data_IF_565560238371
#
_entry.id   IF_565560238371
#
_cell.length_a   1.000
_cell.length_b   1.000
_cell.length_c   1.000
_cell.angle_alpha   90.00
_cell.angle_beta   90.00
_cell.angle_gamma   90.00
#
_symmetry.space_group_name_H-M   'P 1'
#
loop_
_entity.id
_entity.type
_entity.pdbx_description
1 polymer ?
#
# COMPACT_ATOMS: atom_id res chain seq x y z
N UNK A 1 -7.69 17.72 -9.20
CA UNK A 1 -7.14 17.93 -7.76
C UNK A 1 -5.44 17.08 -7.48
N UNK A 2 -4.91 17.99 -7.45
CA UNK A 2 -3.48 18.19 -7.05
C UNK A 2 -3.26 16.73 -5.62
N UNK A 3 -2.55 16.22 -5.73
CA UNK A 3 -2.23 15.17 -4.66
C UNK A 3 -0.22 14.88 -4.99
N UNK A 4 0.26 15.86 -4.30
CA UNK A 4 2.05 16.23 -4.46
C UNK A 4 2.19 14.49 -3.67
N UNK A 5 2.77 13.63 -4.89
CA UNK A 5 3.49 12.24 -4.18
C UNK A 5 4.80 13.17 -3.69
N UNK A 6 5.08 13.58 -2.73
CA UNK A 6 6.28 13.70 -2.32
C UNK A 6 7.14 12.63 -2.47
N UNK A 7 7.57 11.77 -3.05
CA UNK A 7 8.46 11.20 -3.19
C UNK A 7 9.62 11.65 -2.11
N UNK A 8 9.61 10.84 -0.67
CA UNK A 8 9.90 10.58 0.53
C UNK A 8 11.33 9.99 0.14
N UNK A 9 12.28 9.82 -0.03
CA UNK A 9 13.57 9.31 0.50
C UNK A 9 13.46 9.73 2.19
N UNK A 10 12.62 9.05 3.09
CA UNK A 10 12.49 8.65 3.72
C UNK A 10 13.00 7.94 4.35
N UNK A 11 13.40 7.17 5.84
CA UNK A 11 14.47 6.45 6.40
C UNK A 11 13.49 4.88 5.91
N UNK A 12 13.31 3.86 5.62
CA UNK A 12 12.68 2.53 5.39
C UNK A 12 11.46 2.53 6.70
N UNK A 13 11.28 2.72 7.53
CA UNK A 13 10.30 2.58 8.21
C UNK A 13 9.38 4.05 7.86
N UNK A 14 9.77 4.99 7.40
CA UNK A 14 8.90 6.40 6.22
C UNK A 14 7.71 5.49 5.47
N UNK A 15 7.65 4.33 5.47
CA UNK A 15 6.81 3.45 4.83
C UNK A 15 5.38 3.32 5.80
N UNK A 16 5.63 3.55 7.05
CA UNK A 16 4.65 2.45 7.43
C UNK A 16 3.55 3.39 7.74
N UNK A 17 2.78 3.17 8.00
CA UNK A 17 1.15 3.48 7.90
C UNK A 17 0.57 4.43 6.03
N UNK A 18 1.84 4.14 5.45
CA UNK A 18 1.80 5.13 4.14
C UNK A 18 0.02 4.29 3.02
N UNK A 19 -0.48 4.77 2.51
CA UNK A 19 -1.78 3.94 1.74
C UNK A 19 -1.03 3.33 0.70
N UNK A 20 -0.79 2.30 0.13
CA UNK A 20 -0.69 1.99 -1.11
C UNK A 20 -1.16 0.79 -2.09
N UNK A 21 -1.23 1.08 -3.44
CA UNK A 21 -1.83 0.02 -4.45
C UNK A 21 -0.77 -0.71 -4.78
N UNK A 22 -1.34 -1.95 -5.01
CA UNK A 22 -0.72 -3.51 -5.48
C UNK A 22 -1.23 -3.53 -7.12
N UNK A 23 0.09 -3.24 -8.31
CA UNK A 23 -0.26 -3.45 -9.45
C UNK A 23 0.21 -4.38 -9.94
N UNK A 24 0.54 -5.42 -9.26
CA UNK A 24 0.91 -6.81 -10.24
C UNK A 24 0.40 -8.14 -9.02
N UNK A 25 0.34 -9.03 -9.41
CA UNK A 25 0.48 -10.54 -9.33
C UNK A 25 -1.30 -11.05 -7.95
N UNK A 26 -1.76 -11.57 -7.55
CA UNK A 26 -2.67 -11.80 -7.10
C UNK A 26 -3.87 -10.93 -6.17
N UNK A 27 -2.87 -10.45 -5.84
CA UNK A 27 -3.39 -8.70 -5.16
C UNK A 27 -3.82 -7.81 -5.96
N UNK A 28 -3.29 -7.93 -7.13
CA UNK A 28 -3.44 -6.11 -8.37
C UNK A 28 -5.06 -5.96 -7.83
N UNK A 29 -4.86 -4.65 -7.86
CA UNK A 29 -5.62 -3.70 -7.65
C UNK A 29 -6.01 -3.51 -6.44
N UNK A 30 -5.86 -4.11 -5.42
CA UNK A 30 -5.91 -3.93 -3.87
C UNK A 30 -5.22 -2.74 -3.77
N UNK A 31 -5.96 -2.16 -2.65
CA UNK A 31 -5.45 -1.20 -1.69
C UNK A 31 -5.28 -2.08 -0.01
N UNK A 32 -4.12 -1.04 0.47
CA UNK A 32 -3.90 -1.47 2.12
C UNK A 32 -2.92 0.04 2.37
N UNK A 33 -2.96 -0.84 4.00
CA UNK A 33 -1.18 0.12 4.48
C UNK A 33 -0.76 -0.86 4.73
N UNK A 34 0.98 0.05 5.03
CA UNK A 34 2.03 -0.57 5.55
C UNK A 34 1.96 -0.63 7.05
N UNK A 35 1.98 -2.08 7.40
CA UNK A 35 2.00 -2.38 8.96
C UNK A 35 3.72 -2.20 9.55
N UNK A 36 4.78 -3.18 8.79
CA UNK A 36 5.70 -3.65 8.77
C UNK A 36 6.90 -3.53 7.82
N UNK A 37 8.10 -3.24 7.77
CA UNK A 37 9.05 -3.32 6.90
C UNK A 37 10.69 -4.04 7.33
N UNK A 38 10.81 -5.22 6.22
CA UNK A 38 11.70 -5.92 6.98
C UNK A 38 12.72 -5.58 5.32
N UNK A 39 13.41 -5.15 5.35
CA UNK A 39 14.74 -4.63 4.18
C UNK A 39 14.01 -4.21 2.80
N UNK A 40 14.13 -5.08 2.09
CA UNK A 40 13.26 -4.62 0.77
C UNK A 40 11.72 -5.31 0.85
N UNK A 41 11.54 -5.87 1.45
CA UNK A 41 9.93 -6.27 1.58
C UNK A 41 9.12 -5.79 2.72
N UNK A 42 7.98 -4.99 2.23
CA UNK A 42 7.08 -4.65 3.21
C UNK A 42 5.77 -5.90 3.63
N UNK A 43 4.77 -5.89 4.61
CA UNK A 43 4.08 -6.54 5.04
C UNK A 43 2.53 -4.66 5.30
N UNK A 44 1.50 -5.80 4.25
CA UNK A 44 0.97 -4.80 4.09
C UNK A 44 -0.78 -5.64 4.36
N UNK A 45 -1.79 -4.78 5.13
CA UNK A 45 -3.39 -5.10 5.48
C UNK A 45 -3.65 -4.54 4.01
N UNK A 46 -4.60 -5.34 3.78
CA UNK A 46 -5.37 -5.24 2.36
C UNK A 46 -6.61 -4.66 2.84
N UNK A 47 -7.04 -3.85 2.57
CA UNK A 47 -8.11 -3.38 2.59
C UNK A 47 -9.38 -4.28 1.97
N UNK A 48 -10.79 -4.38 2.86
CA UNK A 48 -11.63 -5.38 2.00
C UNK A 48 -12.38 -4.52 0.98
N UNK A 49 -12.70 -5.59 -0.20
CA UNK A 49 -13.33 -5.41 -1.10
C UNK A 49 -14.55 -5.13 -1.10
N UNK A 50 -15.36 -4.45 -0.89
CA UNK A 50 -17.00 -4.56 -0.98
C UNK A 50 -17.34 -5.19 -2.46
N UNK A 51 -18.23 -5.96 -2.77
CA UNK A 51 -18.73 -6.20 -3.78
C UNK A 51 -20.11 -6.19 -3.76
N UNK A 52 -20.91 -6.14 -4.47
CA UNK A 52 -22.53 -6.72 -4.64
C UNK A 52 -22.59 -7.48 -6.08
N UNK A 53 -22.71 -9.11 -5.59
CA UNK A 53 -23.02 -10.11 -6.36
C UNK A 53 -24.68 -9.87 -6.95
N UNK A 54 -24.55 -10.66 -8.23
CA UNK A 54 -25.73 -10.71 -8.74
C UNK A 54 -26.43 -12.02 -8.67
#
# INVERSE_FOLDING_TARGET
>A
GGGRNRGGRGRPDSLIGTTVKIHKGPYKGYRGRVKDVHGTSVRVELDSIMKVVS
#
